data_IF_026007181662
#
_entry.id   IF_026007181662
#
_cell.length_a   1.000
_cell.length_b   1.000
_cell.length_c   1.000
_cell.angle_alpha   90.00
_cell.angle_beta   90.00
_cell.angle_gamma   90.00
#
_symmetry.space_group_name_H-M   'P 1'
#
loop_
_entity.id
_entity.type
_entity.pdbx_description
1 polymer ?
#
# COMPACT_ATOMS: atom_id res chain seq x y z
N UNK A 1 35.07 29.57 -31.10
CA UNK A 1 34.86 29.94 -32.10
C UNK A 1 33.66 28.86 -32.75
N UNK A 2 32.54 29.65 -33.09
CA UNK A 2 31.05 28.44 -33.20
C UNK A 2 30.72 29.15 -35.06
N UNK A 3 30.93 28.01 -36.13
CA UNK A 3 29.77 29.06 -37.42
C UNK A 3 28.44 28.61 -36.90
N UNK A 4 27.76 29.31 -37.41
CA UNK A 4 26.03 29.15 -37.62
C UNK A 4 26.03 28.65 -38.68
N UNK A 5 25.70 27.26 -39.05
CA UNK A 5 24.62 27.28 -40.80
C UNK A 5 23.09 27.58 -40.75
N UNK A 6 22.61 28.37 -41.41
CA UNK A 6 21.44 28.51 -41.35
C UNK A 6 20.53 28.00 -42.83
N UNK A 7 19.58 27.19 -42.53
CA UNK A 7 18.96 26.51 -43.73
C UNK A 7 18.04 27.72 -43.90
N UNK A 8 17.75 27.59 -45.73
CA UNK A 8 16.96 28.35 -46.02
C UNK A 8 15.75 27.66 -46.83
N UNK A 9 14.71 27.38 -46.26
CA UNK A 9 13.73 26.41 -47.20
C UNK A 9 12.68 27.47 -48.00
N UNK A 10 12.29 27.73 -48.99
CA UNK A 10 11.06 28.42 -49.81
C UNK A 10 10.95 27.57 -50.21
N UNK A 11 9.96 27.70 -51.07
CA UNK A 11 8.87 27.48 -52.14
C UNK A 11 7.43 26.45 -51.53
N UNK A 12 6.13 26.35 -52.11
CA UNK A 12 5.94 27.76 -53.23
C UNK A 12 3.95 27.32 -52.78
N UNK A 13 3.42 28.12 -53.07
CA UNK A 13 1.92 28.42 -53.14
C UNK A 13 1.05 28.04 -54.44
N UNK A 14 0.27 26.76 -54.77
CA UNK A 14 -0.36 26.70 -55.82
C UNK A 14 -1.85 26.91 -55.85
N UNK A 15 -2.00 27.76 -56.13
CA UNK A 15 -3.61 28.54 -56.33
C UNK A 15 -3.96 27.61 -57.56
N UNK A 16 -5.32 26.55 -57.35
CA UNK A 16 -6.49 26.78 -58.47
C UNK A 16 -7.89 26.88 -58.28
N UNK A 17 -8.09 27.81 -59.24
CA UNK A 17 -9.35 28.34 -58.88
C UNK A 17 -10.01 27.41 -60.18
N UNK A 18 -11.73 27.14 -59.55
CA UNK A 18 -12.36 27.64 -60.35
C UNK A 18 -13.35 26.58 -61.09
N UNK A 19 -15.17 26.23 -60.57
CA UNK A 19 -15.53 25.99 -62.14
C UNK A 19 -17.08 26.09 -60.96
N UNK A 20 -18.12 26.48 -62.22
CA UNK A 20 -19.02 27.15 -61.55
C UNK A 20 -20.40 26.02 -61.93
N UNK A 21 -21.28 26.39 -61.43
CA UNK A 21 -22.41 25.87 -61.63
C UNK A 21 -23.63 24.28 -61.55
N UNK A 22 -24.42 24.57 -60.60
CA UNK A 22 -25.62 23.92 -61.27
C UNK A 22 -26.60 24.28 -59.96
N UNK A 23 -27.78 24.62 -59.94
CA UNK A 23 -28.70 25.04 -58.97
C UNK A 23 -29.67 23.26 -58.89
N UNK A 24 -29.68 23.05 -57.79
CA UNK A 24 -30.30 21.60 -57.31
C UNK A 24 -31.53 22.36 -56.11
N UNK A 25 -32.57 22.06 -56.07
CA UNK A 25 -33.68 22.16 -54.93
C UNK A 25 -33.49 22.06 -53.82
N UNK A 26 -34.24 22.89 -52.83
CA UNK A 26 -34.12 22.70 -51.52
C UNK A 26 -35.35 20.88 -51.34
N UNK A 27 -34.49 19.99 -50.52
CA UNK A 27 -35.30 18.96 -50.09
C UNK A 27 -35.53 18.76 -48.79
N UNK A 28 -36.74 19.40 -48.43
CA UNK A 28 -36.78 19.03 -47.04
C UNK A 28 -36.82 17.76 -46.34
N UNK A 29 -35.49 17.80 -45.74
CA UNK A 29 -35.28 16.77 -45.06
C UNK A 29 -35.81 16.50 -43.42
N UNK A 30 -36.69 15.50 -43.59
CA UNK A 30 -37.52 15.59 -42.32
C UNK A 30 -36.02 15.42 -40.96
N UNK A 31 -35.68 15.83 -40.73
CA UNK A 31 -34.76 15.05 -39.30
C UNK A 31 -35.62 14.37 -38.58
N UNK A 32 -35.17 12.90 -38.62
CA UNK A 32 -36.05 11.89 -37.59
C UNK A 32 -34.47 11.73 -36.72
N UNK A 33 -34.50 12.50 -36.12
CA UNK A 33 -33.96 12.57 -34.53
C UNK A 33 -34.07 10.80 -34.21
N UNK A 34 -33.24 10.63 -34.87
CA UNK A 34 -32.33 8.83 -34.16
C UNK A 34 -31.51 9.25 -33.19
N UNK A 35 -32.25 8.85 -31.91
CA UNK A 35 -32.01 9.66 -30.58
C UNK A 35 -31.04 8.28 -30.56
N UNK A 36 -29.97 8.55 -30.61
CA UNK A 36 -28.70 7.58 -30.46
C UNK A 36 -28.69 7.13 -28.93
N UNK A 37 -28.83 6.41 -28.35
CA UNK A 37 -29.14 5.84 -26.97
C UNK A 37 -27.84 5.40 -26.83
N UNK A 38 -27.05 6.76 -26.11
CA UNK A 38 -25.85 6.76 -25.34
C UNK A 38 -25.75 5.78 -24.50
N UNK A 39 -25.08 4.97 -24.78
CA UNK A 39 -24.35 3.66 -23.42
C UNK A 39 -24.45 4.28 -22.57
N UNK A 40 -25.60 4.31 -21.69
CA UNK A 40 -25.01 4.69 -20.21
C UNK A 40 -24.07 4.08 -19.66
N UNK A 41 -23.22 5.05 -19.31
CA UNK A 41 -22.14 5.14 -18.28
C UNK A 41 -22.69 4.74 -17.36
N UNK A 42 -23.58 3.04 -17.13
CA UNK A 42 -23.12 2.68 -15.80
C UNK A 42 -21.68 2.62 -15.11
N UNK A 43 -21.22 3.37 -14.33
CA UNK A 43 -20.53 3.06 -13.14
C UNK A 43 -20.92 1.75 -12.98
N UNK A 44 -20.26 0.32 -12.71
CA UNK A 44 -20.27 -0.31 -12.37
C UNK A 44 -19.87 0.40 -10.71
N UNK A 45 -20.52 0.91 -9.90
CA UNK A 45 -20.25 0.94 -8.47
C UNK A 45 -19.69 -0.19 -7.99
N UNK A 46 -18.33 -0.16 -7.64
CA UNK A 46 -17.70 -1.46 -6.72
C UNK A 46 -18.64 -1.32 -5.45
N UNK A 47 -19.41 -2.25 -5.32
CA UNK A 47 -19.98 -2.91 -4.23
C UNK A 47 -19.46 -2.54 -3.14
N UNK A 48 -19.32 -1.96 -2.90
CA UNK A 48 -18.57 -2.05 -0.69
C UNK A 48 -20.27 -2.10 -0.70
N UNK A 49 -20.04 -3.11 -0.43
CA UNK A 49 -21.08 -3.78 0.20
C UNK A 49 -21.09 -5.33 0.32
N UNK A 50 -19.68 -5.46 0.14
CA UNK A 50 -19.37 -6.67 1.21
C UNK A 50 -18.20 -6.69 1.86
N UNK A 51 -18.25 -7.68 3.02
CA UNK A 51 -17.45 -8.15 3.81
C UNK A 51 -15.95 -7.88 3.53
N UNK A 52 -14.67 -6.60 3.92
CA UNK A 52 -13.54 -6.99 2.98
C UNK A 52 -12.99 -8.06 3.60
N UNK A 53 -12.56 -8.77 2.19
CA UNK A 53 -11.63 -9.97 2.70
C UNK A 53 -10.43 -9.79 1.45
N UNK A 54 -9.50 -10.89 2.28
CA UNK A 54 -7.97 -10.86 1.36
C UNK A 54 -7.84 -12.38 1.28
N UNK A 55 -7.12 -12.80 -0.34
CA UNK A 55 -6.71 -13.81 -0.43
C UNK A 55 -5.79 -13.87 -0.35
N UNK A 56 -4.76 -14.34 0.46
CA UNK A 56 -3.24 -14.35 0.23
C UNK A 56 -3.15 -15.74 -0.73
N UNK A 57 -2.56 -14.92 -1.97
CA UNK A 57 -1.78 -15.67 -3.08
C UNK A 57 -0.63 -15.96 -2.38
N UNK A 58 -0.26 -17.60 -3.39
CA UNK A 58 1.61 -17.83 -3.35
C UNK A 58 2.27 -16.46 -3.31
N UNK A 59 2.99 -16.35 -2.20
CA UNK A 59 4.14 -15.18 -1.69
C UNK A 59 5.29 -15.59 -2.12
N UNK A 60 6.63 -15.30 -2.30
CA UNK A 60 7.97 -15.40 -2.36
C UNK A 60 7.92 -15.53 -0.89
N UNK A 61 9.18 -16.23 -0.62
CA UNK A 61 9.50 -16.52 0.64
C UNK A 61 10.90 -16.32 0.84
N UNK A 62 11.63 -15.83 1.55
CA UNK A 62 12.84 -15.56 2.19
C UNK A 62 13.48 -16.11 3.31
N UNK A 63 14.73 -16.11 4.19
CA UNK A 63 15.21 -16.55 5.21
C UNK A 63 14.22 -16.43 6.27
N UNK A 64 14.05 -17.06 7.38
CA UNK A 64 13.11 -16.92 8.50
C UNK A 64 13.70 -16.28 9.16
N UNK A 65 12.44 -15.25 9.94
CA UNK A 65 12.59 -13.54 10.79
C UNK A 65 12.06 -13.52 11.97
N UNK A 66 12.23 -13.64 13.46
CA UNK A 66 11.34 -14.32 14.24
C UNK A 66 11.99 -12.74 15.35
N UNK A 67 10.82 -12.63 16.08
CA UNK A 67 10.82 -11.85 17.68
C UNK A 67 11.54 -12.58 18.21
N UNK A 68 12.24 -11.23 19.11
CA UNK A 68 12.91 -11.85 20.37
C UNK A 68 13.13 -10.74 21.21
N UNK A 69 13.54 -11.10 22.60
CA UNK A 69 13.50 -10.16 23.93
C UNK A 69 14.91 -10.06 23.79
N UNK A 70 15.70 -8.92 24.60
CA UNK A 70 16.62 -9.40 25.23
C UNK A 70 16.84 -8.59 25.82
N UNK A 71 17.39 -8.69 27.71
CA UNK A 71 17.29 -8.53 28.55
C UNK A 71 15.89 -8.35 29.75
N UNK A 72 15.57 -7.42 30.16
CA UNK A 72 14.55 -7.61 31.44
C UNK A 72 13.30 -6.90 30.99
N UNK A 73 12.77 -7.06 29.32
CA UNK A 73 10.92 -6.70 29.56
C UNK A 73 10.39 -7.58 29.82
N UNK A 74 9.12 -6.74 30.08
CA UNK A 74 8.03 -7.98 29.78
C UNK A 74 7.85 -9.43 28.94
N UNK A 75 7.34 -9.67 29.80
CA UNK A 75 6.78 -11.18 28.66
C UNK A 75 5.96 -11.32 27.90
N UNK A 76 5.87 -10.55 27.15
CA UNK A 76 5.24 -10.37 25.74
C UNK A 76 6.07 -9.89 24.70
N UNK A 77 5.30 -10.18 23.71
CA UNK A 77 5.72 -10.14 22.31
C UNK A 77 5.43 -9.46 21.26
N UNK A 78 5.96 -8.40 20.59
CA UNK A 78 5.46 -7.98 19.78
C UNK A 78 5.95 -8.42 18.37
N UNK A 79 4.56 -8.32 17.61
CA UNK A 79 4.56 -9.29 16.03
C UNK A 79 3.97 -7.99 15.56
N UNK A 80 4.73 -8.41 13.73
CA UNK A 80 4.06 -7.82 12.78
C UNK A 80 2.72 -8.33 11.73
N UNK A 81 1.97 -7.64 11.84
CA UNK A 81 0.64 -7.83 11.51
C UNK A 81 0.75 -7.88 10.26
N UNK A 82 1.04 -9.60 9.84
CA UNK A 82 1.23 -9.84 8.13
C UNK A 82 0.31 -11.28 8.57
N UNK A 83 0.10 -11.54 6.92
CA UNK A 83 -0.91 -13.12 7.32
C UNK A 83 -0.03 -14.00 7.63
N UNK A 84 -0.28 -15.23 8.45
CA UNK A 84 1.08 -16.53 9.13
C UNK A 84 0.78 -17.18 7.64
N UNK A 85 1.81 -17.83 7.67
CA UNK A 85 3.05 -18.99 6.90
C UNK A 85 1.97 -19.90 6.24
N UNK A 86 1.53 -20.31 5.68
CA UNK A 86 0.98 -21.39 4.68
C UNK A 86 1.91 -22.41 4.50
N UNK A 87 1.70 -23.27 4.53
CA UNK A 87 2.13 -24.98 4.28
C UNK A 87 2.96 -24.82 3.02
N UNK A 88 1.81 -24.24 1.71
CA UNK A 88 2.14 -24.27 0.90
C UNK A 88 3.43 -22.62 0.32
N UNK A 89 3.80 -21.97 1.10
CA UNK A 89 4.45 -21.03 0.30
C UNK A 89 5.68 -21.14 1.01
N UNK A 90 5.97 -22.01 2.02
CA UNK A 90 7.52 -22.12 2.09
C UNK A 90 8.14 -23.49 2.28
N UNK A 91 9.05 -23.19 1.25
CA UNK A 91 9.93 -24.83 1.15
C UNK A 91 10.22 -25.47 2.55
N UNK A 92 10.67 -24.85 3.35
CA UNK A 92 11.52 -25.26 5.01
C UNK A 92 10.38 -24.10 6.02
N UNK A 93 10.68 -24.96 7.41
CA UNK A 93 10.50 -23.88 8.72
C UNK A 93 11.24 -22.94 9.03
N UNK A 94 12.33 -22.90 8.08
CA UNK A 94 13.30 -21.50 7.88
C UNK A 94 13.32 -20.45 6.86
N UNK A 95 11.69 -20.90 6.08
CA UNK A 95 11.69 -19.48 5.39
C UNK A 95 10.69 -18.37 5.89
N UNK A 96 10.39 -17.32 5.53
CA UNK A 96 9.34 -16.87 6.15
C UNK A 96 8.46 -16.06 4.33
N UNK A 97 7.15 -16.12 4.41
CA UNK A 97 6.80 -15.11 3.65
C UNK A 97 6.60 -13.65 3.78
N UNK A 98 7.03 -13.26 2.25
CA UNK A 98 7.14 -12.11 1.60
C UNK A 98 6.12 -11.09 1.19
N UNK A 99 5.30 -9.97 2.04
CA UNK A 99 4.60 -9.12 1.87
C UNK A 99 4.78 -7.72 1.18
N UNK A 100 3.40 -7.93 -0.10
CA UNK A 100 3.75 -6.84 -1.22
C UNK A 100 3.32 -5.70 -0.66
N UNK A 101 3.63 -4.23 -1.14
CA UNK A 101 3.58 -3.02 -1.79
C UNK A 101 3.39 -2.76 -2.58
N UNK A 102 2.29 -1.21 -3.40
CA UNK A 102 2.82 -0.95 -4.47
C UNK A 102 3.59 0.65 -4.17
N UNK A 103 2.96 0.73 -2.80
CA UNK A 103 4.05 1.83 -2.28
C UNK A 103 5.21 2.48 -2.67
N UNK A 104 5.95 3.33 -2.91
CA UNK A 104 7.27 3.48 -2.68
C UNK A 104 7.32 3.51 -1.10
N UNK A 105 6.80 4.53 -0.39
CA UNK A 105 7.39 4.52 0.85
C UNK A 105 6.23 3.68 2.05
N UNK A 106 5.87 2.48 2.07
CA UNK A 106 5.12 1.75 2.27
C UNK A 106 4.98 2.34 4.06
N UNK A 107 3.66 1.66 5.09
CA UNK A 107 3.46 1.79 6.15
C UNK A 107 3.89 0.71 6.45
N UNK A 108 4.02 0.38 7.53
CA UNK A 108 4.76 -1.19 7.98
C UNK A 108 3.69 -1.03 9.38
N UNK A 109 3.49 -2.31 9.84
CA UNK A 109 2.53 -2.50 11.59
C UNK A 109 2.92 -3.75 11.76
N UNK A 110 2.99 -3.15 13.54
CA UNK A 110 3.62 -4.28 14.30
C UNK A 110 2.16 -4.03 15.71
N UNK A 111 2.00 -5.23 16.43
CA UNK A 111 0.82 -5.15 17.32
C UNK A 111 1.81 -4.87 18.07
N UNK A 112 1.81 -4.31 19.37
CA UNK A 112 1.98 -3.81 20.84
C UNK A 112 1.27 -4.24 22.00
N UNK A 113 1.43 -5.69 22.34
CA UNK A 113 0.00 -6.40 23.32
C UNK A 113 0.43 -5.68 24.56
N UNK A 114 1.04 -4.97 25.37
CA UNK A 114 1.28 -4.36 26.23
C UNK A 114 1.56 -2.66 26.37
N UNK A 115 0.50 -2.14 27.92
CA UNK A 115 1.29 -0.59 28.23
C UNK A 115 2.80 -0.47 28.54
N UNK A 116 3.42 0.17 27.32
CA UNK A 116 4.56 1.02 26.58
C UNK A 116 4.65 2.08 27.38
N UNK A 117 4.51 3.10 28.70
CA UNK A 117 4.50 4.44 28.38
C UNK A 117 6.39 5.04 28.28
N UNK A 118 6.40 6.00 27.43
CA UNK A 118 7.45 6.56 27.10
C UNK A 118 8.32 5.92 26.35
N UNK A 119 7.84 4.66 26.21
CA UNK A 119 9.02 3.52 25.45
C UNK A 119 9.42 4.04 23.67
N UNK A 120 10.57 4.58 23.86
CA UNK A 120 10.90 4.46 21.98
C UNK A 120 11.20 3.10 21.30
N UNK A 121 10.30 3.45 20.06
CA UNK A 121 10.61 2.37 19.14
C UNK A 121 11.56 2.85 18.29
N UNK A 122 12.14 1.89 17.34
CA UNK A 122 13.36 2.15 16.17
C UNK A 122 12.86 1.03 14.83
N UNK A 123 12.10 1.71 14.14
CA UNK A 123 12.29 1.02 12.92
C UNK A 123 13.95 1.42 11.82
N UNK A 124 14.07 -0.43 11.35
CA UNK A 124 15.03 -0.16 10.62
C UNK A 124 14.89 -1.27 9.36
N UNK A 125 15.06 -0.59 8.24
CA UNK A 125 15.00 -0.81 6.63
C UNK A 125 16.58 -1.54 6.19
N UNK A 126 16.76 -2.53 5.58
CA UNK A 126 17.83 -3.29 5.01
C UNK A 126 17.49 -3.84 3.80
N UNK A 127 18.59 -3.83 2.72
CA UNK A 127 18.40 -4.76 2.04
C UNK A 127 18.18 -5.89 1.73
N UNK A 128 17.70 -6.63 0.47
CA UNK A 128 17.40 -8.46 0.61
C UNK A 128 18.51 -9.15 1.31
N UNK A 129 19.79 -9.11 0.91
CA UNK A 129 20.76 -9.63 1.72
C UNK A 129 20.88 -9.40 3.43
N UNK A 130 20.38 -8.56 3.89
CA UNK A 130 20.14 -8.00 5.34
C UNK A 130 21.67 -7.29 6.10
N UNK A 131 22.83 -6.60 4.83
CA UNK A 131 24.09 -6.51 4.95
C UNK A 131 23.75 -4.95 4.60
N UNK A 132 23.32 -4.43 4.70
CA UNK A 132 23.04 -3.03 4.23
C UNK A 132 21.87 -2.08 5.30
N UNK A 133 22.05 -1.99 5.95
CA UNK A 133 20.65 -0.69 6.76
C UNK A 133 20.39 0.64 5.38
N UNK A 134 19.34 0.62 5.14
CA UNK A 134 19.33 1.81 3.77
C UNK A 134 18.15 2.97 4.75
N UNK A 135 17.78 2.52 5.86
CA UNK A 135 17.01 3.54 6.53
C UNK A 135 16.80 3.46 7.89
N UNK A 136 17.17 4.00 9.25
CA UNK A 136 16.47 4.00 10.55
C UNK A 136 16.21 5.00 11.14
N UNK A 137 15.09 4.74 11.49
CA UNK A 137 14.54 5.97 12.34
C UNK A 137 14.10 5.64 13.91
N UNK A 138 13.92 6.55 15.18
CA UNK A 138 13.14 6.65 16.18
C UNK A 138 11.99 6.84 16.49
N UNK A 139 11.03 6.27 16.94
CA UNK A 139 9.83 7.29 17.09
C UNK A 139 9.03 6.81 18.62
N UNK A 140 8.62 7.27 19.49
CA UNK A 140 7.50 7.68 20.54
C UNK A 140 6.76 7.34 20.79
N UNK A 141 6.71 5.89 20.94
CA UNK A 141 5.05 5.03 21.34
C UNK A 141 4.30 6.08 22.44
N UNK A 142 3.17 5.80 21.66
CA UNK A 142 1.95 6.37 22.99
C UNK A 142 1.48 5.88 24.40
N UNK A 143 2.34 4.61 24.28
CA UNK A 143 2.32 4.00 25.61
C UNK A 143 1.10 2.81 25.42
N UNK A 144 -0.16 3.65 24.94
CA UNK A 144 -1.40 2.39 24.25
C UNK A 144 -0.93 1.26 23.93
N UNK A 145 -1.43 -0.10 24.57
CA UNK A 145 -1.44 -1.31 23.57
C UNK A 145 -2.17 -1.37 22.20
N UNK A 146 -1.88 -2.48 21.49
CA UNK A 146 -2.44 -2.10 19.93
C UNK A 146 -1.53 -2.01 19.19
N UNK A 147 -1.94 -1.45 17.42
CA UNK A 147 -1.51 -1.68 16.22
C UNK A 147 -0.93 -0.40 16.14
N UNK A 148 0.26 0.03 15.90
CA UNK A 148 1.19 0.89 15.50
C UNK A 148 1.63 0.41 14.15
N UNK A 149 1.28 1.75 13.10
CA UNK A 149 2.00 1.83 11.87
C UNK A 149 2.80 2.68 12.03
N UNK A 150 4.05 2.27 10.84
CA UNK A 150 5.10 3.11 10.91
C UNK A 150 5.59 3.46 9.39
N UNK A 151 5.46 4.77 9.10
CA UNK A 151 5.44 5.53 7.44
C UNK A 151 7.22 5.49 7.16
N UNK A 152 7.22 4.99 5.99
CA UNK A 152 8.88 5.32 5.76
C UNK A 152 8.67 6.83 5.13
N UNK A 153 9.46 7.51 5.45
CA UNK A 153 9.32 9.08 5.05
C UNK A 153 9.85 9.17 3.61
N UNK A 154 9.34 10.35 2.75
CA UNK A 154 9.60 10.28 1.45
C UNK A 154 11.15 10.67 1.24
N UNK A 155 11.48 11.33 2.62
CA UNK A 155 13.43 11.54 2.69
C UNK A 155 14.30 10.64 2.15
N UNK A 156 13.56 9.54 2.07
CA UNK A 156 14.60 8.57 1.52
C UNK A 156 14.10 7.98 0.56
N UNK A 157 15.02 7.46 -0.19
CA UNK A 157 15.16 6.97 -1.57
C UNK A 157 13.66 5.94 -1.76
N UNK A 158 12.69 6.08 -2.29
CA UNK A 158 11.72 4.70 -2.83
C UNK A 158 12.61 3.73 -2.97
N UNK A 159 11.35 2.68 -2.15
CA UNK A 159 11.84 1.46 -2.52
C UNK A 159 11.80 0.98 -3.61
N UNK A 160 12.68 0.12 -4.53
CA UNK A 160 12.77 -0.26 -6.05
C UNK A 160 11.26 -1.48 -6.48
N UNK A 161 10.75 -1.32 -7.44
CA UNK A 161 9.80 -2.30 -8.07
C UNK A 161 10.42 -3.70 -8.25
N UNK A 162 10.59 -4.75 -7.79
CA UNK A 162 10.66 -5.88 -7.61
C UNK A 162 11.84 -6.32 -6.72
N UNK A 163 11.89 -5.33 -6.01
CA UNK A 163 13.28 -5.37 -4.57
C UNK A 163 12.57 -5.59 -3.58
N UNK A 164 13.08 -6.67 -2.65
CA UNK A 164 12.84 -7.07 -1.36
C UNK A 164 13.39 -6.40 -0.04
N UNK A 165 13.07 -6.22 0.81
CA UNK A 165 13.70 -5.70 2.06
C UNK A 165 12.97 -6.27 3.34
N UNK A 166 14.42 -6.31 4.10
CA UNK A 166 14.32 -6.46 5.30
C UNK A 166 14.16 -5.58 6.28
N UNK A 167 12.53 -5.91 7.01
CA UNK A 167 12.28 -4.29 7.95
C UNK A 167 12.28 -5.01 9.92
N UNK A 168 12.71 -4.25 10.38
CA UNK A 168 12.52 -4.46 11.50
C UNK A 168 12.04 -3.95 12.65
N UNK A 169 11.24 -3.79 13.52
CA UNK A 169 10.70 -2.97 14.91
C UNK A 169 11.53 -3.50 16.19
N UNK A 170 12.61 -2.37 16.45
CA UNK A 170 12.84 -2.80 18.33
C UNK A 170 12.17 -1.73 19.33
N UNK A 171 11.78 -2.39 20.50
CA UNK A 171 11.02 -1.69 21.02
C UNK A 171 11.64 -1.39 22.26
N UNK A 172 12.77 -0.53 22.91
CA UNK A 172 12.82 -0.07 24.49
C UNK A 172 12.11 -0.17 25.31
N UNK A 173 12.29 -0.79 26.34
CA UNK A 173 11.72 -1.47 27.39
C UNK A 173 10.90 -0.43 28.56
N UNK A 174 12.76 -0.09 29.06
CA UNK A 174 13.11 0.36 30.03
C UNK A 174 14.53 1.48 29.63
N UNK A 175 13.78 2.94 29.80
CA UNK A 175 14.81 4.25 29.10
C UNK A 175 15.82 4.13 29.75
N UNK A 176 16.16 3.49 30.79
CA UNK A 176 17.17 3.63 31.72
C UNK A 176 17.71 2.50 31.58
N UNK A 177 17.44 1.13 30.70
CA UNK A 177 18.25 0.01 30.26
C UNK A 177 18.07 0.10 28.39
N UNK A 178 18.52 0.88 27.59
CA UNK A 178 18.59 0.60 26.46
C UNK A 178 18.87 -0.72 25.50
N UNK A 179 19.55 -1.43 26.34
CA UNK A 179 19.90 -2.75 25.77
C UNK A 179 18.63 -3.90 26.07
N UNK A 180 17.48 -3.46 26.98
CA UNK A 180 16.42 -4.52 27.39
C UNK A 180 15.48 -3.63 26.00
N UNK A 181 15.33 -4.48 25.26
CA UNK A 181 14.72 -4.29 23.53
C UNK A 181 13.70 -5.85 23.43
N UNK A 182 12.26 -5.00 22.41
CA UNK A 182 11.61 -6.34 21.89
C UNK A 182 12.22 -6.13 20.70
N UNK A 183 11.47 -7.22 20.07
CA UNK A 183 12.15 -6.93 18.69
C UNK A 183 11.38 -7.49 17.99
N UNK A 184 10.82 -7.21 16.51
CA UNK A 184 10.53 -8.16 15.36
C UNK A 184 10.59 -7.93 14.35
N UNK A 185 10.40 -8.37 13.21
CA UNK A 185 11.13 -8.42 11.91
C UNK A 185 10.30 -9.45 10.85
N UNK A 186 9.91 -8.62 9.43
CA UNK A 186 9.41 -9.13 8.64
C UNK A 186 9.85 -8.95 6.94
N UNK A 187 9.47 -9.24 6.27
CA UNK A 187 9.80 -8.79 5.07
C UNK A 187 8.51 -7.90 4.30
N UNK A 188 9.04 -7.48 2.79
CA UNK A 188 8.42 -6.29 2.32
C UNK A 188 8.97 -6.65 1.26
N UNK A 189 7.80 -6.92 -0.17
CA UNK A 189 8.32 -6.01 -1.98
C UNK A 189 7.89 -5.41 -2.24
N UNK A 190 8.49 -4.50 -2.86
CA UNK A 190 7.94 -2.90 -3.71
C UNK A 190 7.09 -4.11 -5.41
N UNK A 191 6.37 -4.33 -5.54
CA UNK A 191 5.68 -4.41 -6.99
C UNK A 191 5.03 -3.99 -7.76
N UNK A 192 4.80 -3.68 -9.20
CA UNK A 192 4.33 -3.04 -9.89
C UNK A 192 2.71 -3.03 -10.10
N UNK A 193 2.34 -2.23 -9.75
CA UNK A 193 0.78 -2.13 -9.74
C UNK A 193 0.48 -1.91 -11.20
N UNK A 194 -0.65 -3.23 -12.01
CA UNK A 194 -1.23 -3.22 -12.79
C UNK A 194 -1.69 -1.69 -13.23
N UNK A 195 -1.81 -1.02 -14.42
CA UNK A 195 -2.24 0.19 -14.93
C UNK A 195 -3.57 0.29 -14.90
N UNK A 196 -4.33 -0.92 -15.07
CA UNK A 196 -6.16 -0.46 -14.41
C UNK A 196 -6.05 -0.10 -13.09
N UNK A 197 -5.80 -0.94 -12.08
CA UNK A 197 -5.83 -1.17 -10.93
C UNK A 197 -4.94 0.22 -10.58
N UNK A 198 -3.99 0.52 -10.95
CA UNK A 198 -3.41 2.24 -10.53
C UNK A 198 -4.60 3.36 -10.55
N UNK A 199 -5.07 2.90 -11.94
CA UNK A 199 -5.94 3.85 -12.35
C UNK A 199 -7.68 3.79 -11.54
N UNK A 200 -7.87 3.02 -10.74
CA UNK A 200 -8.83 2.32 -10.28
C UNK A 200 -8.56 3.33 -8.55
N UNK A 201 -7.45 2.84 -8.44
CA UNK A 201 -6.99 3.80 -6.52
C UNK A 201 -7.01 5.15 -7.14
N UNK A 202 -6.37 5.77 -8.23
CA UNK A 202 -6.43 7.12 -7.91
C UNK A 202 -7.90 7.51 -7.58
N UNK A 203 -8.67 6.99 -8.54
CA UNK A 203 -10.57 7.62 -8.22
C UNK A 203 -11.06 7.13 -6.79
N UNK A 204 -10.27 6.30 -5.93
CA UNK A 204 -11.45 5.57 -5.17
C UNK A 204 -10.93 6.29 -4.10
N UNK A 205 -11.93 6.34 -2.95
CA UNK A 205 -12.37 6.72 -2.01
C UNK A 205 -10.76 6.19 -0.85
N UNK A 206 -10.82 6.30 -0.12
CA UNK A 206 -9.41 5.21 1.15
C UNK A 206 -10.21 3.45 1.28
N UNK A 207 -11.57 3.35 1.59
CA UNK A 207 -11.89 3.06 1.95
C UNK A 207 -12.05 1.92 0.47
N UNK A 208 -12.26 2.61 -0.57
CA UNK A 208 -12.24 1.53 -1.90
C UNK A 208 -11.46 1.28 -2.34
N UNK A 209 -9.79 2.13 -2.04
CA UNK A 209 -8.58 1.33 -2.11
C UNK A 209 -8.12 0.21 -1.42
N UNK A 210 -8.55 -0.18 -0.31
CA UNK A 210 -8.67 -1.12 0.65
C UNK A 210 -8.68 -2.32 0.15
N UNK A 211 -10.73 -2.50 -0.09
CA UNK A 211 -10.99 -3.73 -1.32
C UNK A 211 -10.08 -3.56 -2.59
N UNK A 212 -9.19 -2.69 -3.29
CA UNK A 212 -8.88 -3.05 -4.75
C UNK A 212 -7.49 -3.32 -4.23
N UNK A 213 -6.75 -3.11 -3.39
CA UNK A 213 -5.17 -3.51 -2.89
C UNK A 213 -5.92 -4.91 -2.59
N UNK A 214 -6.80 -5.30 -2.02
CA UNK A 214 -7.02 -6.52 -1.47
C UNK A 214 -7.22 -7.85 -2.58
N UNK A 215 -8.27 -7.16 -3.23
CA UNK A 215 -8.52 -8.25 -5.04
C UNK A 215 -7.09 -8.21 -5.85
N UNK A 216 -6.24 -7.53 -5.26
CA UNK A 216 -4.94 -7.48 -6.29
C UNK A 216 -4.34 -8.12 -5.35
N UNK A 217 -4.51 -8.53 -4.34
CA UNK A 217 -3.33 -9.32 -3.62
C UNK A 217 -2.18 -8.74 -2.71
N UNK A 218 -2.60 -6.89 -2.52
CA UNK A 218 -1.11 -5.98 -1.98
C UNK A 218 -1.81 -5.85 -0.42
N UNK A 219 -1.02 -7.05 0.57
CA UNK A 219 -1.29 -6.98 1.68
C UNK A 219 -0.87 -5.59 2.58
N UNK A 220 0.13 -4.90 2.24
CA UNK A 220 0.51 -3.37 2.99
C UNK A 220 0.21 -2.30 2.77
N UNK A 221 -0.60 -2.19 1.40
CA UNK A 221 -1.52 -0.88 0.95
C UNK A 221 -3.01 -1.46 1.32
N UNK A 222 -3.37 -2.69 1.75
CA UNK A 222 -4.86 -3.04 2.01
C UNK A 222 -4.68 -2.96 3.37
N UNK A 223 -3.76 -3.11 4.14
CA UNK A 223 -3.54 -2.72 5.61
C UNK A 223 -3.68 -1.28 6.11
N UNK A 224 -2.70 -0.41 5.37
CA UNK A 224 -2.07 0.66 5.39
C UNK A 224 -3.75 1.67 5.38
N UNK A 225 -4.38 1.65 4.10
CA UNK A 225 -5.64 2.38 3.78
C UNK A 225 -6.69 1.81 5.02
N UNK A 226 -7.02 0.58 5.46
CA UNK A 226 -7.88 0.66 6.76
C UNK A 226 -7.61 0.64 8.10
N UNK A 227 -6.37 0.91 8.02
CA UNK A 227 -5.59 1.64 9.59
C UNK A 227 -5.85 2.79 9.23
N UNK A 228 -5.45 3.67 8.42
CA UNK A 228 -5.89 5.26 8.16
C UNK A 228 -7.48 5.31 8.52
N UNK A 229 -8.18 4.66 7.94
CA UNK A 229 -10.01 4.57 8.45
C UNK A 229 -9.91 4.90 9.77
N UNK A 230 -9.45 3.45 10.80
CA UNK A 230 -10.45 3.19 11.96
C UNK A 230 -9.48 4.53 12.46
N UNK A 231 -7.92 5.24 12.20
CA UNK A 231 -7.53 6.33 13.25
C UNK A 231 -8.67 7.38 12.99
N UNK A 232 -8.50 7.86 11.68
CA UNK A 232 -9.54 8.75 11.74
C UNK A 232 -11.08 9.01 12.08
N UNK A 233 -11.58 7.04 11.85
CA UNK A 233 -12.96 7.55 12.20
C UNK A 233 -12.67 6.14 13.42
N UNK A 234 -12.97 6.29 14.41
CA UNK A 234 -12.52 5.12 15.91
C UNK A 234 -14.01 4.78 16.21
N UNK A 235 -14.99 5.10 15.97
CA UNK A 235 -16.33 4.91 16.06
C UNK A 235 -17.27 4.30 14.90
N UNK A 236 -16.80 4.49 13.93
CA UNK A 236 -17.03 4.03 12.82
C UNK A 236 -17.49 2.27 12.28
N UNK A 237 -18.42 1.99 12.91
CA UNK A 237 -18.88 0.41 13.54
C UNK A 237 -18.42 0.33 11.51
N UNK A 238 -18.64 0.70 10.33
CA UNK A 238 -18.53 -0.13 9.14
C UNK A 238 -17.20 -0.51 8.90
N UNK A 239 -16.28 0.68 9.39
CA UNK A 239 -14.52 0.55 8.94
C UNK A 239 -14.45 -0.96 10.45
N UNK A 240 -14.96 -0.74 11.71
CA UNK A 240 -14.60 -1.95 12.15
C UNK A 240 -15.30 -3.16 11.88
N UNK A 241 -16.01 -3.29 11.04
CA UNK A 241 -16.43 -4.57 10.37
C UNK A 241 -15.73 -5.09 8.81
N UNK A 242 -14.97 -4.12 8.70
CA UNK A 242 -14.33 -4.08 7.95
C UNK A 242 -12.78 -4.71 7.76
N UNK A 243 -12.20 -4.31 9.19
CA UNK A 243 -11.41 -4.37 9.90
C UNK A 243 -11.03 -5.66 10.32
N UNK A 244 -12.47 -6.18 10.99
CA UNK A 244 -12.37 -7.36 11.89
C UNK A 244 -12.56 -8.64 10.41
N UNK A 245 -13.30 -8.91 9.29
CA UNK A 245 -13.04 -9.34 8.32
C UNK A 245 -12.04 -9.63 7.38
N UNK A 246 -11.37 -8.27 7.58
CA UNK A 246 -10.05 -8.48 6.83
C UNK A 246 -9.05 -9.17 7.74
N UNK A 247 -8.46 -9.36 9.18
CA UNK A 247 -8.03 -10.23 9.91
C UNK A 247 -8.48 -11.07 9.62
N UNK A 248 -9.89 -11.73 10.05
CA UNK A 248 -10.39 -12.91 9.71
C UNK A 248 -9.74 -13.45 8.43
N UNK A 249 -9.82 -13.31 7.21
CA UNK A 249 -9.76 -13.53 5.99
C UNK A 249 -8.62 -14.17 6.36
N UNK A 250 -7.20 -13.97 6.70
CA UNK A 250 -6.24 -14.20 7.11
C UNK A 250 -5.78 -15.06 8.42
N UNK A 251 -6.72 -15.38 8.81
CA UNK A 251 -6.14 -16.28 10.14
C UNK A 251 -5.75 -15.19 11.42
N UNK A 252 -5.72 -13.57 10.94
CA UNK A 252 -5.48 -12.64 12.42
C UNK A 252 -6.78 -11.92 13.00
N UNK A 253 -7.38 -13.53 13.50
CA UNK A 253 -8.51 -13.15 14.20
C UNK A 253 -8.49 -12.35 16.07
N UNK A 254 -7.16 -12.95 16.60
CA UNK A 254 -6.72 -11.77 17.43
C UNK A 254 -6.51 -10.41 17.31
N UNK A 255 -6.07 -10.10 16.38
CA UNK A 255 -5.47 -8.60 15.87
C UNK A 255 -7.23 -7.84 15.25
N UNK A 256 -8.53 -8.67 15.21
CA UNK A 256 -9.84 -8.06 15.05
C UNK A 256 -10.21 -7.02 16.13
N UNK A 257 -9.58 -7.01 16.88
CA UNK A 257 -10.50 -6.34 18.52
C UNK A 257 -9.40 -5.63 18.62
N UNK A 258 -7.82 -5.21 18.06
CA UNK A 258 -7.01 -4.66 18.59
C UNK A 258 -7.39 -3.42 17.91
N UNK A 259 -7.22 -2.09 18.82
CA UNK A 259 -6.74 -0.73 18.05
C UNK A 259 -5.91 -0.19 17.51
N UNK A 260 -6.22 0.74 16.30
CA UNK A 260 -4.77 1.19 15.46
C UNK A 260 -4.93 2.67 16.69
N UNK A 261 -3.58 2.39 17.59
CA UNK A 261 -3.43 3.55 18.47
C UNK A 261 -2.33 4.93 17.64
N UNK A 262 -1.55 4.11 16.89
CA UNK A 262 -0.86 5.43 15.80
C UNK A 262 -0.21 5.00 14.47
N UNK A 263 -0.08 5.87 13.67
CA UNK A 263 0.59 5.93 12.91
C UNK A 263 1.87 6.69 12.61
N UNK A 264 2.80 6.31 12.98
CA UNK A 264 4.27 7.29 12.88
C UNK A 264 5.00 7.55 11.95
N UNK A 265 5.90 8.53 11.78
CA UNK A 265 6.66 8.63 10.78
C UNK A 265 6.60 9.82 9.49
N UNK A 266 5.28 11.04 10.41
CA UNK A 266 5.09 12.40 9.59
C UNK A 266 5.90 13.44 10.08
#
# INVERSE_FOLDING_TARGET
MKPSTSFKITIATVLAAGFLGTSVLPVLALSRFSQARQPSSGSQGILVAGRLGFRVRVRPSRFRVGGFARGSCPPVTIAPVTPPTRPEETASDEEAPVDSTASAHPTLFVNIPAEMPGATAQLTLQNEAGEQELYSTKFTLTGKPGIVGIRIPESVPPLQVGQKYLWQVSVVCNANKPQDRLSTMSWVERVALDPTVASQINQATLREKSAIYAEAGIWQDTLSSLAELRLSNPNDQSVAQDWASLMQSVNLQDFANKPVVQIAGN
#
